data_IF_507433850616
#
_entry.id   IF_507433850616
#
_cell.length_a   1.000
_cell.length_b   1.000
_cell.length_c   1.000
_cell.angle_alpha   90.00
_cell.angle_beta   90.00
_cell.angle_gamma   90.00
#
_symmetry.space_group_name_H-M   'P 1'
#
loop_
_entity.id
_entity.type
_entity.pdbx_description
1 polymer ?
#
# COMPACT_ATOMS: atom_id res chain seq x y z
N UNK A 1 -2.80 13.32 16.34
CA UNK A 1 -2.63 12.85 15.04
C UNK A 1 -3.11 14.05 14.40
N UNK A 2 -1.73 14.90 13.60
CA UNK A 2 -2.09 16.42 12.87
C UNK A 2 -3.03 15.99 11.46
N UNK A 3 -4.22 16.47 11.08
CA UNK A 3 -5.58 16.01 9.97
C UNK A 3 -4.79 16.26 8.60
N UNK A 4 -3.82 16.50 8.57
CA UNK A 4 -2.78 16.36 7.27
C UNK A 4 -2.37 14.80 6.80
N UNK A 5 -1.91 14.12 8.06
CA UNK A 5 -1.77 12.91 7.82
C UNK A 5 -3.08 11.98 7.17
N UNK A 6 -4.23 12.04 7.77
CA UNK A 6 -5.14 11.16 7.11
C UNK A 6 -5.86 11.07 5.82
N UNK A 7 -5.09 12.27 4.89
CA UNK A 7 -5.66 11.63 3.42
C UNK A 7 -4.50 10.65 3.11
N UNK A 8 -2.69 10.56 3.33
CA UNK A 8 -2.29 9.79 3.20
C UNK A 8 -2.64 8.37 3.39
N UNK A 9 -3.00 8.30 4.80
CA UNK A 9 -3.41 6.92 5.59
C UNK A 9 -4.68 6.27 4.52
N UNK A 10 -5.79 7.56 4.49
CA UNK A 10 -6.83 6.74 3.86
C UNK A 10 -6.50 6.26 1.96
N UNK A 11 -5.60 7.00 1.78
CA UNK A 11 -4.99 6.30 0.49
C UNK A 11 -4.36 4.95 0.31
N UNK A 12 -3.73 4.30 1.69
CA UNK A 12 -2.94 3.33 1.88
C UNK A 12 -3.58 1.95 1.60
N UNK A 13 -3.16 0.78 0.76
CA UNK A 13 -3.38 -0.61 1.09
C UNK A 13 -5.12 -1.15 1.29
N UNK A 14 -5.98 -0.39 0.79
CA UNK A 14 -7.41 -0.06 0.98
C UNK A 14 -7.96 -2.29 -0.12
N UNK A 15 -8.16 -3.52 1.06
CA UNK A 15 -8.45 -4.63 0.42
C UNK A 15 -9.45 -4.78 -0.59
N UNK A 16 -9.25 -4.84 -1.52
CA UNK A 16 -10.45 -5.21 -2.87
C UNK A 16 -11.65 -6.96 -2.00
N UNK A 17 -12.58 -6.64 -2.36
CA UNK A 17 -13.37 -7.85 -1.99
C UNK A 17 -12.97 -9.22 -3.25
N UNK A 18 -13.22 -10.13 -2.50
CA UNK A 18 -12.49 -10.98 -3.06
C UNK A 18 -10.83 -11.82 -3.03
N UNK A 19 -11.04 -11.66 -1.32
CA UNK A 19 -9.64 -12.20 -0.95
C UNK A 19 -9.86 -13.70 -1.04
N UNK A 20 -11.38 -14.10 -0.59
CA UNK A 20 -11.48 -15.93 -0.50
C UNK A 20 -11.38 -16.39 -1.74
N UNK A 21 -11.62 -15.77 -2.82
CA UNK A 21 -11.58 -15.71 -4.18
C UNK A 21 -10.11 -15.62 -5.01
N UNK A 22 -9.14 -15.52 -4.24
CA UNK A 22 -7.38 -15.07 -4.84
C UNK A 22 -7.61 -13.88 -5.20
N UNK A 23 -7.94 -12.50 -4.63
CA UNK A 23 -7.56 -11.14 -4.44
C UNK A 23 -6.71 -10.63 -3.84
N UNK A 24 -5.35 -10.82 -4.80
CA UNK A 24 -4.37 -10.10 -3.54
C UNK A 24 -3.86 -8.45 -4.14
N UNK A 25 -4.35 -8.44 -5.11
CA UNK A 25 -3.81 -6.65 -5.04
C UNK A 25 -4.98 -5.65 -4.18
N UNK A 26 -4.24 -4.81 -3.31
CA UNK A 26 -4.75 -4.04 -2.42
C UNK A 26 -4.39 -2.97 -3.04
N UNK A 27 -4.71 -1.92 -3.74
CA UNK A 27 -4.08 -0.95 -4.30
C UNK A 27 -4.19 0.70 -3.68
N UNK A 28 -5.01 0.68 -2.43
CA UNK A 28 -5.56 1.97 -2.22
C UNK A 28 -5.92 3.06 -3.43
N UNK A 29 -6.15 3.98 -2.62
CA UNK A 29 -6.61 5.08 -3.76
C UNK A 29 -5.13 5.92 -4.28
N UNK A 30 -4.76 5.95 -5.48
CA UNK A 30 -3.36 6.60 -6.66
C UNK A 30 -3.79 7.63 -6.73
N UNK A 31 -5.22 8.12 -6.65
CA UNK A 31 -5.47 9.55 -7.07
C UNK A 31 -5.71 10.50 -5.57
N UNK A 32 -6.32 9.69 -4.71
CA UNK A 32 -5.87 10.49 -3.24
C UNK A 32 -4.59 10.57 -3.26
N UNK A 33 -4.09 9.58 -3.24
CA UNK A 33 -1.97 9.75 -3.05
C UNK A 33 -1.73 10.89 -3.12
N UNK A 34 -1.76 11.02 -4.82
CA UNK A 34 -1.27 11.98 -5.63
C UNK A 34 -1.93 13.29 -4.75
N UNK A 35 -3.17 13.58 -4.60
CA UNK A 35 -3.53 14.91 -4.11
C UNK A 35 -3.41 15.01 -2.56
N UNK A 36 -2.61 13.82 -2.03
CA UNK A 36 -2.53 14.29 -0.45
C UNK A 36 -1.25 15.37 -0.28
N UNK A 37 -1.28 16.37 0.35
CA UNK A 37 -0.16 17.29 0.64
C UNK A 37 -0.80 18.85 0.00
N UNK A 38 0.31 19.67 0.42
CA UNK A 38 0.28 20.99 0.27
C UNK A 38 -0.79 22.07 0.30
N UNK A 39 -2.03 21.82 1.15
CA UNK A 39 -2.94 22.37 1.50
C UNK A 39 -3.93 21.27 2.64
N UNK A 40 -3.05 22.14 3.76
CA UNK A 40 -4.46 21.55 5.44
C UNK A 40 -5.06 22.35 5.49
N UNK A 41 -6.04 22.33 5.98
CA UNK A 41 -6.74 23.22 7.08
C UNK A 41 -6.59 22.88 8.97
N UNK A 42 -5.52 23.78 9.28
CA UNK A 42 -5.41 23.65 10.31
C UNK A 42 -6.87 23.98 12.29
N UNK A 43 -6.90 23.52 12.25
CA UNK A 43 -8.24 23.00 13.80
C UNK A 43 -8.92 24.68 13.31
N UNK A 44 -8.15 25.67 13.39
CA UNK A 44 -8.52 27.56 12.91
C UNK A 44 -8.78 27.42 11.82
N UNK A 45 -9.33 26.74 11.37
CA UNK A 45 -9.89 26.82 9.85
C UNK A 45 -8.68 27.79 9.34
N UNK A 46 -7.22 28.27 9.52
CA UNK A 46 -6.27 28.18 8.47
C UNK A 46 -5.88 27.35 7.89
N UNK A 47 -6.00 27.59 5.74
CA UNK A 47 -4.95 26.99 4.68
C UNK A 47 -3.42 26.93 5.71
N UNK A 48 -2.83 25.99 5.88
CA UNK A 48 -1.45 26.53 5.99
C UNK A 48 -0.73 25.34 4.74
N UNK A 49 0.05 26.07 3.90
CA UNK A 49 0.79 25.20 2.86
C UNK A 49 2.17 24.68 3.34
N UNK A 50 2.12 23.85 3.51
CA UNK A 50 3.35 23.08 3.86
C UNK A 50 3.43 22.23 2.66
N UNK A 51 4.95 22.61 1.93
CA UNK A 51 5.34 22.46 0.11
C UNK A 51 5.47 20.68 -0.01
N UNK A 52 4.85 19.87 0.77
CA UNK A 52 5.06 18.55 0.52
C UNK A 52 4.10 17.76 -0.29
N UNK A 53 3.92 17.27 -1.59
CA UNK A 53 2.53 16.00 -2.36
C UNK A 53 3.07 14.93 -1.89
N UNK A 54 2.02 13.71 -2.18
CA UNK A 54 1.92 12.38 -1.98
C UNK A 54 2.83 11.87 -2.96
N UNK A 55 3.45 10.53 -2.72
CA UNK A 55 4.05 9.71 -3.44
C UNK A 55 3.54 8.29 -3.60
N UNK A 56 2.75 8.00 -4.43
CA UNK A 56 2.47 6.59 -4.56
C UNK A 56 3.89 5.30 -4.83
N UNK A 57 3.79 4.73 -3.96
CA UNK A 57 4.59 3.24 -3.78
C UNK A 57 3.88 2.34 -4.37
N UNK A 58 4.38 1.25 -5.12
CA UNK A 58 3.51 -0.59 -4.87
C UNK A 58 4.83 -1.08 -4.23
N UNK A 59 3.86 -1.82 -3.85
CA UNK A 59 5.22 -2.53 -2.63
C UNK A 59 4.44 -4.03 -2.78
N UNK A 60 5.22 -4.92 -2.55
CA UNK A 60 4.61 -6.73 -2.75
C UNK A 60 4.94 -7.45 -1.10
N UNK A 61 3.96 -7.92 -0.53
CA UNK A 61 4.14 -8.26 0.64
C UNK A 61 4.05 -10.01 0.44
N UNK A 62 5.48 -10.95 0.80
CA UNK A 62 5.39 -12.26 1.09
C UNK A 62 5.29 -12.65 2.16
N UNK A 63 4.49 -13.49 2.50
CA UNK A 63 4.12 -14.09 3.78
C UNK A 63 4.32 -15.72 3.41
N UNK A 64 4.90 -16.46 4.15
CA UNK A 64 5.00 -17.95 4.45
C UNK A 64 4.82 -18.58 5.66
N UNK A 65 4.32 -19.46 5.61
CA UNK A 65 4.34 -20.06 7.14
C UNK A 65 3.83 -21.58 7.16
N UNK A 66 5.24 -22.07 7.35
CA UNK A 66 5.65 -23.54 7.66
C UNK A 66 4.32 -24.17 8.63
N UNK A 67 3.62 -23.60 8.99
CA UNK A 67 3.31 -24.05 10.40
C UNK A 67 1.39 -24.34 9.33
N UNK A 68 0.93 -23.12 8.29
CA UNK A 68 -0.02 -23.60 8.01
C UNK A 68 0.10 -24.11 6.37
N UNK A 69 1.40 -24.05 5.98
CA UNK A 69 1.78 -24.42 4.29
C UNK A 69 1.06 -23.53 3.18
N UNK A 70 0.86 -22.03 4.20
CA UNK A 70 0.46 -20.85 3.43
C UNK A 70 1.60 -19.93 2.57
N UNK A 71 1.43 -20.17 1.54
CA UNK A 71 2.15 -18.61 0.80
C UNK A 71 1.21 -18.04 0.36
N UNK A 72 1.22 -16.37 0.83
CA UNK A 72 0.57 -15.21 0.14
C UNK A 72 1.57 -14.27 -0.50
N UNK A 73 1.32 -13.95 -1.21
CA UNK A 73 1.74 -12.99 -2.11
C UNK A 73 0.65 -11.84 -2.39
N UNK A 74 0.58 -10.53 -1.55
CA UNK A 74 -0.38 -9.25 -1.84
C UNK A 74 0.53 -8.73 -2.35
N UNK A 75 0.09 -7.58 -3.38
CA UNK A 75 0.62 -6.37 -3.87
C UNK A 75 -0.28 -5.02 -3.11
N UNK A 76 0.27 -4.59 -2.35
CA UNK A 76 -0.01 -3.27 -1.96
C UNK A 76 0.16 -1.77 -2.29
N UNK A 77 -0.95 -1.05 -2.67
CA UNK A 77 -0.52 0.29 -3.02
C UNK A 77 0.01 1.06 -1.31
N UNK A 78 0.93 2.20 -1.55
CA UNK A 78 1.20 2.74 -0.17
C UNK A 78 1.49 4.29 -0.90
N UNK A 79 0.71 5.51 0.29
CA UNK A 79 1.23 6.47 0.07
C UNK A 79 2.17 7.38 1.38
N UNK A 80 3.21 8.05 0.60
CA UNK A 80 4.32 8.40 1.80
C UNK A 80 4.44 10.01 1.15
N UNK A 81 4.55 10.94 2.06
CA UNK A 81 5.25 11.71 1.76
C UNK A 81 6.47 12.07 0.17
N UNK A 82 6.58 12.89 -0.76
CA UNK A 82 7.83 13.09 -1.80
C UNK A 82 8.79 13.22 -1.31
N UNK A 83 9.38 13.11 -0.47
CA UNK A 83 10.46 13.25 0.40
C UNK A 83 11.12 11.86 0.72
N UNK A 84 10.18 10.70 0.73
CA UNK A 84 10.45 9.52 1.01
C UNK A 84 10.71 8.51 -0.21
N UNK A 85 11.76 7.91 -0.14
CA UNK A 85 12.06 7.23 -0.90
C UNK A 85 11.98 5.60 -1.31
N UNK A 86 11.89 4.97 -1.95
CA UNK A 86 11.16 3.25 -2.11
C UNK A 86 12.00 2.51 -0.87
N UNK A 87 12.41 3.41 -0.40
CA UNK A 87 13.48 2.55 0.48
C UNK A 87 12.91 2.69 1.75
N UNK A 88 12.76 4.09 2.03
CA UNK A 88 11.72 4.44 3.33
C UNK A 88 10.55 3.56 3.45
N UNK A 89 9.45 3.79 2.18
CA UNK A 89 8.37 3.24 2.16
C UNK A 89 8.44 1.61 2.74
N UNK A 90 9.37 1.07 1.83
CA UNK A 90 9.72 -0.65 2.03
C UNK A 90 10.10 -0.57 4.12
N UNK A 91 10.44 -0.05 4.42
CA UNK A 91 11.05 -0.12 6.22
C UNK A 91 10.02 0.26 7.05
N UNK A 92 9.02 1.47 6.48
CA UNK A 92 8.13 1.75 7.16
C UNK A 92 6.67 0.92 7.22
N UNK A 93 6.82 0.21 5.75
CA UNK A 93 5.76 -1.02 5.44
C UNK A 93 6.33 -1.86 6.31
N UNK A 94 7.42 -2.55 6.64
CA UNK A 94 8.07 -3.83 7.27
C UNK A 94 7.55 -3.09 9.00
N UNK A 95 7.78 -2.00 9.40
CA UNK A 95 7.61 -1.99 10.47
C UNK A 95 5.70 -2.00 10.90
N UNK A 96 5.44 -1.61 10.17
CA UNK A 96 3.79 -1.76 10.21
C UNK A 96 2.90 -3.07 10.16
N UNK A 97 4.02 -3.85 9.06
CA UNK A 97 3.21 -5.10 9.08
C UNK A 97 3.48 -6.73 10.23
N UNK A 98 4.62 -5.97 10.74
CA UNK A 98 5.06 -6.85 11.51
C UNK A 98 4.33 -6.51 13.30
N UNK A 99 3.22 -5.46 13.29
CA UNK A 99 2.16 -5.13 13.97
C UNK A 99 1.16 -5.67 14.08
N UNK A 100 0.62 -6.29 12.75
CA UNK A 100 -0.60 -6.60 12.66
C UNK A 100 -0.96 -8.01 13.19
N UNK A 101 -1.02 -8.79 14.27
CA UNK A 101 -1.22 -10.17 15.35
C UNK A 101 -2.61 -10.35 14.47
N UNK A 102 -3.44 -9.65 13.66
CA UNK A 102 -4.90 -10.21 13.47
C UNK A 102 -4.55 -11.75 12.27
N UNK A 103 -3.57 -12.15 11.79
CA UNK A 103 -3.52 -13.51 11.14
C UNK A 103 -1.70 -14.01 11.20
N UNK A 104 -1.97 -15.03 11.42
CA UNK A 104 -0.38 -15.78 11.69
C UNK A 104 0.12 -15.81 10.26
N UNK A 105 0.77 -14.80 9.63
CA UNK A 105 1.60 -14.44 8.47
C UNK A 105 2.58 -15.35 8.57
N UNK A 106 3.69 -16.17 9.63
CA UNK A 106 4.52 -16.67 9.55
C UNK A 106 5.50 -15.42 9.57
N UNK A 107 6.30 -15.64 8.22
CA UNK A 107 7.97 -14.78 8.15
C UNK A 107 7.50 -14.14 6.97
N UNK A 108 7.52 -12.66 7.57
CA UNK A 108 6.76 -11.69 5.97
C UNK A 108 7.99 -11.05 5.66
N UNK A 109 7.86 -10.86 4.27
CA UNK A 109 8.99 -9.54 3.29
C UNK A 109 8.19 -8.74 2.47
N UNK A 110 9.10 -7.64 2.77
CA UNK A 110 8.47 -6.68 1.89
C UNK A 110 9.35 -5.97 1.18
N UNK A 111 9.01 -6.12 -0.65
CA UNK A 111 9.79 -5.57 -1.61
C UNK A 111 9.36 -4.87 -2.38
N UNK A 112 9.62 -3.51 -3.21
CA UNK A 112 9.50 -2.93 -4.12
C UNK A 112 8.83 -3.54 -5.24
N UNK A 113 7.33 -3.20 -5.62
CA UNK A 113 6.85 -4.17 -6.99
C UNK A 113 6.91 -2.94 -8.26
N UNK A 114 7.27 -2.15 -7.91
CA UNK A 114 7.91 -0.71 -8.99
C UNK A 114 9.42 -0.04 -8.64
N UNK A 115 10.14 0.40 -9.84
CA UNK A 115 11.35 0.76 -9.53
C UNK A 115 11.54 2.29 -8.81
N UNK A 116 10.34 3.14 -8.56
CA UNK A 116 10.13 4.07 -7.87
C UNK A 116 8.89 4.53 -7.65
N UNK A 117 8.55 5.13 -6.29
CA UNK A 117 7.46 6.28 -6.32
C UNK A 117 6.66 6.82 -6.78
N UNK A 118 5.75 6.67 -7.50
CA UNK A 118 5.01 7.66 -8.51
C UNK A 118 4.43 6.85 -9.65
N UNK A 119 5.22 5.49 -9.58
CA UNK A 119 4.67 4.55 -10.59
C UNK A 119 3.66 4.01 -10.30
N UNK A 120 2.02 4.26 -11.01
CA UNK A 120 1.41 3.58 -11.47
C UNK A 120 1.26 2.73 -12.48
N UNK A 121 2.57 2.43 -13.35
CA UNK A 121 2.72 1.52 -14.32
C UNK A 121 2.90 0.18 -14.73
N UNK A 122 2.50 -0.55 -13.23
CA UNK A 122 1.59 -1.65 -13.15
C UNK A 122 0.60 -1.74 -12.46
N UNK A 123 -0.09 -1.40 -12.64
CA UNK A 123 -1.54 -1.21 -11.68
C UNK A 123 -2.44 -0.97 -12.78
N UNK A 124 -2.28 -0.20 -14.49
CA UNK A 124 -3.57 -0.22 -14.93
C UNK A 124 -3.51 -1.42 -15.84
N UNK A 125 -4.35 -2.66 -15.94
CA UNK A 125 -4.96 -3.49 -16.61
C UNK A 125 -3.94 -4.71 -16.38
N UNK A 126 -4.35 -5.68 -15.24
CA UNK A 126 -4.96 -7.03 -16.01
C UNK A 126 -6.19 -7.20 -15.62
N UNK A 127 -7.06 -6.36 -16.32
CA UNK A 127 -9.12 -6.86 -16.61
C UNK A 127 -8.85 -8.31 -15.70
N UNK A 128 -9.43 -8.82 -15.23
CA UNK A 128 -10.31 -10.19 -14.77
C UNK A 128 -10.39 -10.99 -15.91
N UNK A 129 -9.15 -11.63 -16.21
CA UNK A 129 -9.81 -13.12 -17.10
C UNK A 129 -10.04 -14.11 -16.00
N UNK A 130 -11.47 -14.54 -16.02
CA UNK A 130 -11.70 -15.77 -15.11
C UNK A 130 -11.39 -17.02 -15.81
N UNK A 131 -10.21 -17.36 -15.40
CA UNK A 131 -9.83 -18.78 -16.12
C UNK A 131 -8.12 -18.88 -15.89
N UNK A 132 -7.71 -18.97 -14.54
CA UNK A 132 -7.06 -19.94 -14.42
C UNK A 132 -6.09 -20.24 -12.87
N UNK A 133 -7.66 -21.61 -12.87
CA UNK A 133 -7.12 -22.67 -11.80
C UNK A 133 -5.62 -23.04 -12.15
N UNK A 134 -4.59 -22.77 -11.34
CA UNK A 134 -3.42 -23.71 -11.28
C UNK A 134 -3.47 -24.55 -10.25
N UNK A 135 -4.22 -25.46 -9.93
CA UNK A 135 -3.71 -26.90 -9.08
C UNK A 135 -2.41 -27.28 -9.29
N UNK A 136 -1.87 -27.43 -8.33
CA UNK A 136 -1.04 -28.26 -8.69
C UNK A 136 -0.33 -28.25 -7.33
#
# INVERSE_FOLDING_TARGET
MKGWALPFIDSIGRPQAGLLNGATTWLGSFDQCLAAGANFTDENGTVESEQFSGAYCLLQLQSWSDKFKLKILITIGTCWPDSCSIRDAVNATKNLANFTSVVDVGRLDVRPAAPDCRSAAGAKTDSLEPGAIAML
#
